data_IF_081706373335
#
_entry.id   IF_081706373335
#
_cell.length_a   1.000
_cell.length_b   1.000
_cell.length_c   1.000
_cell.angle_alpha   90.00
_cell.angle_beta   90.00
_cell.angle_gamma   90.00
#
_symmetry.space_group_name_H-M   'P 1'
#
loop_
_entity.id
_entity.type
_entity.pdbx_description
1 polymer ?
#
# COMPACT_ATOMS: atom_id res chain seq x y z
N UNK A 1 -48.80 -33.83 6.41
CA UNK A 1 -47.57 -34.16 5.36
C UNK A 1 -46.96 -33.01 4.96
N UNK A 2 -45.80 -32.40 5.92
CA UNK A 2 -44.98 -31.34 5.64
C UNK A 2 -43.99 -31.71 4.14
N UNK A 3 -44.34 -31.16 2.70
CA UNK A 3 -43.55 -31.39 2.10
C UNK A 3 -42.36 -29.66 1.94
N UNK A 4 -41.00 -30.24 2.30
CA UNK A 4 -40.29 -29.11 2.67
C UNK A 4 -39.23 -28.83 1.00
N UNK A 5 -39.36 -27.41 0.73
CA UNK A 5 -38.53 -27.20 -0.48
C UNK A 5 -37.48 -26.16 -0.24
N UNK A 6 -36.17 -27.27 0.00
CA UNK A 6 -34.75 -26.51 0.01
C UNK A 6 -34.80 -26.09 -0.83
N UNK A 7 -34.13 -24.38 -1.51
CA UNK A 7 -33.73 -23.75 -2.31
C UNK A 7 -33.12 -23.62 -2.49
N UNK A 8 -32.09 -24.05 -3.00
CA UNK A 8 -30.28 -24.19 -3.14
C UNK A 8 -29.77 -22.22 -2.66
N UNK A 9 -29.13 -22.05 -1.88
CA UNK A 9 -28.28 -21.20 -2.20
C UNK A 9 -26.58 -21.11 -2.93
N UNK A 10 -26.57 -20.34 -3.90
CA UNK A 10 -26.02 -19.94 -4.86
C UNK A 10 -24.30 -20.73 -4.30
N UNK A 11 -23.59 -20.87 -4.98
CA UNK A 11 -22.15 -20.58 -5.65
C UNK A 11 -21.58 -19.38 -4.82
N UNK A 12 -20.73 -19.79 -3.69
CA UNK A 12 -19.39 -19.57 -3.39
C UNK A 12 -18.81 -18.80 -4.15
N UNK A 13 -18.06 -17.73 -4.84
CA UNK A 13 -17.25 -17.10 -5.38
C UNK A 13 -16.12 -17.36 -4.55
N UNK A 14 -15.11 -18.48 -5.15
CA UNK A 14 -13.67 -18.52 -4.56
C UNK A 14 -13.22 -17.01 -5.12
N UNK A 15 -12.13 -16.65 -3.73
CA UNK A 15 -11.91 -15.51 -3.62
C UNK A 15 -10.31 -15.63 -4.01
N UNK A 16 -10.09 -15.26 -4.85
CA UNK A 16 -8.67 -14.92 -5.18
C UNK A 16 -7.74 -14.97 -4.07
N UNK A 17 -6.72 -15.47 -4.06
CA UNK A 17 -5.99 -14.72 -2.80
C UNK A 17 -5.37 -13.60 -3.50
N UNK A 18 -5.57 -12.65 -2.68
CA UNK A 18 -5.13 -11.38 -2.92
C UNK A 18 -3.55 -11.39 -3.09
N UNK A 19 -3.26 -11.03 -4.11
CA UNK A 19 -1.15 -10.77 -4.68
C UNK A 19 -1.44 -9.01 -3.98
N UNK A 20 -0.86 -8.51 -2.62
CA UNK A 20 -0.42 -7.58 -2.56
C UNK A 20 1.10 -7.53 -2.43
N UNK A 21 1.74 -6.92 -3.37
CA UNK A 21 3.13 -6.64 -3.60
C UNK A 21 3.89 -5.28 -2.64
N UNK A 22 4.86 -5.55 -1.92
CA UNK A 22 5.46 -4.31 -0.97
C UNK A 22 6.63 -4.32 -1.78
N UNK A 23 7.26 -2.92 -1.60
CA UNK A 23 8.56 -2.30 -1.58
C UNK A 23 8.77 -1.29 -0.54
N UNK A 24 10.19 -1.51 0.09
CA UNK A 24 10.23 -0.70 1.16
C UNK A 24 10.88 0.69 0.34
N UNK A 25 10.19 1.51 0.65
CA UNK A 25 10.26 3.07 0.79
C UNK A 25 11.36 3.78 0.77
N UNK A 26 12.01 5.00 0.95
CA UNK A 26 13.36 5.21 0.93
C UNK A 26 13.28 6.48 2.50
N UNK A 27 12.03 6.26 2.82
CA UNK A 27 12.08 6.76 4.36
C UNK A 27 12.42 6.27 5.63
N UNK A 28 13.16 7.09 6.30
CA UNK A 28 13.52 6.90 7.55
C UNK A 28 12.01 6.16 8.58
N UNK A 29 12.92 4.74 9.03
CA UNK A 29 11.52 4.09 10.23
C UNK A 29 11.29 4.89 11.39
N UNK A 30 9.63 5.17 11.81
CA UNK A 30 9.47 5.78 12.64
C UNK A 30 9.71 4.81 13.57
N UNK A 31 9.31 5.65 15.18
CA UNK A 31 9.45 4.56 16.47
C UNK A 31 7.57 4.53 16.30
N UNK A 32 6.71 3.41 16.00
CA UNK A 32 5.25 3.20 16.67
C UNK A 32 5.25 2.81 17.48
N UNK A 33 4.81 3.35 18.28
CA UNK A 33 4.39 3.41 19.63
C UNK A 33 2.26 3.86 19.44
N UNK A 34 2.07 2.51 19.65
CA UNK A 34 0.43 2.42 20.15
C UNK A 34 -0.54 2.26 19.03
N UNK A 35 -0.22 1.40 18.61
CA UNK A 35 -1.55 0.70 17.36
C UNK A 35 -2.50 -0.15 17.92
N UNK A 36 -3.41 0.72 17.71
CA UNK A 36 -4.82 -0.11 18.30
C UNK A 36 -5.52 -0.88 17.04
N UNK A 37 -6.07 -1.97 17.47
CA UNK A 37 -6.87 -3.50 16.53
C UNK A 37 -7.33 -3.28 15.82
N UNK A 38 -7.65 -2.58 14.79
CA UNK A 38 -8.87 -2.19 14.40
C UNK A 38 -9.25 -3.60 13.18
N UNK A 39 -10.50 -4.28 13.23
CA UNK A 39 -10.91 -5.75 12.54
C UNK A 39 -10.81 -5.59 10.93
N UNK A 40 -10.46 -6.20 10.04
CA UNK A 40 -10.25 -6.46 8.96
C UNK A 40 -11.89 -6.37 8.60
N UNK A 41 -13.04 -6.53 9.55
CA UNK A 41 -14.64 -7.08 9.18
C UNK A 41 -15.23 -5.99 8.26
N UNK A 42 -15.93 -6.22 7.40
CA UNK A 42 -16.54 -5.24 6.64
C UNK A 42 -17.39 -4.47 7.38
N UNK A 43 -17.10 -3.26 7.55
CA UNK A 43 -18.32 -2.26 8.58
C UNK A 43 -19.97 -2.48 8.11
N UNK A 44 -20.26 -2.89 9.14
CA UNK A 44 -21.52 -3.27 9.23
C UNK A 44 -22.37 -1.84 8.23
N UNK A 45 -23.24 -2.15 6.98
CA UNK A 45 -23.49 -1.43 5.89
C UNK A 45 -24.67 -0.31 7.25
N UNK A 46 -24.09 0.81 7.54
CA UNK A 46 -25.41 1.52 8.28
C UNK A 46 -24.55 2.86 9.23
N UNK A 47 -22.99 2.51 9.40
CA UNK A 47 -22.62 3.37 10.01
C UNK A 47 -21.91 4.48 9.41
N UNK A 48 -22.57 5.70 8.84
CA UNK A 48 -22.04 6.90 7.75
C UNK A 48 -20.62 7.77 8.97
N UNK A 49 -19.32 6.97 8.87
CA UNK A 49 -18.25 7.12 9.56
C UNK A 49 -17.99 8.69 8.58
N UNK A 50 -18.21 9.97 8.95
CA UNK A 50 -17.94 10.98 8.22
C UNK A 50 -16.24 11.12 8.52
N UNK A 51 -15.96 10.78 7.24
CA UNK A 51 -14.27 10.82 6.94
C UNK A 51 -14.14 12.43 7.13
N UNK A 52 -13.07 12.50 8.07
CA UNK A 52 -12.80 14.36 8.18
C UNK A 52 -12.44 14.56 6.36
N UNK A 53 -13.13 15.82 6.54
CA UNK A 53 -12.94 16.69 5.35
C UNK A 53 -11.55 17.16 5.67
N UNK A 54 -10.02 17.09 4.69
CA UNK A 54 -9.21 17.67 4.84
C UNK A 54 -8.16 17.52 4.39
N UNK A 55 -7.84 16.08 4.02
CA UNK A 55 -6.81 15.48 3.06
C UNK A 55 -6.63 14.63 2.42
N UNK A 56 -6.84 14.59 1.11
CA UNK A 56 -7.19 13.37 -0.25
C UNK A 56 -6.10 12.39 0.08
N UNK A 57 -6.17 11.24 0.39
CA UNK A 57 -5.82 10.15 0.05
C UNK A 57 -4.37 10.07 -0.74
N UNK A 58 -4.76 10.97 -1.96
CA UNK A 58 -3.75 10.80 -3.05
C UNK A 58 -3.36 12.20 -3.34
N UNK A 59 -3.15 12.82 -2.10
CA UNK A 59 -2.71 14.30 -2.28
C UNK A 59 -1.13 14.17 -2.64
N UNK A 60 0.00 14.90 -3.63
CA UNK A 60 0.90 15.24 -3.08
C UNK A 60 1.91 15.63 -1.58
N UNK A 61 2.42 14.89 -0.93
CA UNK A 61 3.04 15.40 0.03
C UNK A 61 1.68 14.66 1.15
N UNK A 62 1.13 14.36 1.27
CA UNK A 62 0.15 13.45 2.11
C UNK A 62 1.22 12.54 3.30
N UNK A 63 1.31 12.86 4.58
CA UNK A 63 1.48 12.75 5.33
C UNK A 63 1.13 11.06 5.94
N UNK A 64 1.79 10.22 4.95
CA UNK A 64 1.65 8.41 5.44
C UNK A 64 2.97 8.34 5.84
N UNK A 65 2.77 8.01 7.02
CA UNK A 65 4.15 7.38 7.83
C UNK A 65 4.45 5.87 7.57
N UNK A 66 3.67 4.98 7.11
CA UNK A 66 3.94 3.68 6.83
C UNK A 66 3.55 2.87 5.64
N UNK A 67 2.56 3.24 4.94
CA UNK A 67 1.96 2.04 3.71
C UNK A 67 1.14 3.37 2.54
N UNK A 68 1.94 3.12 1.64
CA UNK A 68 1.11 3.94 0.17
C UNK A 68 0.66 2.62 -0.70
N UNK A 69 -0.66 2.52 -0.73
CA UNK A 69 -0.77 1.39 -1.68
C UNK A 69 -1.81 1.80 -2.92
N UNK A 70 -0.95 1.25 -4.04
CA UNK A 70 -1.74 2.06 -5.72
C UNK A 70 -2.29 0.82 -5.71
N UNK A 71 -3.93 0.99 -6.25
CA UNK A 71 -4.89 -0.04 -6.26
C UNK A 71 -4.97 -0.10 -8.09
N UNK A 72 -4.40 -0.89 -8.73
CA UNK A 72 -4.38 -0.55 -10.37
C UNK A 72 -5.77 -1.07 -10.43
N UNK A 73 -6.15 -0.35 -11.64
CA UNK A 73 -7.81 -0.13 -12.01
C UNK A 73 -7.41 0.38 -13.67
N UNK A 74 -8.92 0.11 -14.08
CA UNK A 74 -8.21 0.52 -15.65
C UNK A 74 -10.01 1.76 -15.81
N UNK A 75 -9.70 2.48 -16.43
CA UNK A 75 -10.43 3.56 -16.68
C UNK A 75 -12.07 2.76 -16.89
N UNK A 76 -12.40 2.17 -17.70
CA UNK A 76 -13.42 1.31 -17.45
C UNK A 76 -14.14 0.73 -16.58
N UNK A 77 -13.38 0.46 -14.98
CA UNK A 77 -13.47 -0.06 -13.91
C UNK A 77 -14.25 0.59 -12.97
N UNK A 78 -15.22 1.47 -12.91
CA UNK A 78 -15.38 2.88 -12.46
C UNK A 78 -16.48 1.95 -11.52
N UNK A 79 -17.36 1.02 -11.76
CA UNK A 79 -17.85 0.43 -10.87
C UNK A 79 -17.09 -0.68 -9.74
N UNK A 80 -16.26 -0.82 -10.05
CA UNK A 80 -15.05 -1.89 -9.26
C UNK A 80 -14.24 -1.02 -8.16
N UNK A 81 -14.19 0.58 -8.77
CA UNK A 81 -13.30 1.17 -7.88
C UNK A 81 -14.58 1.83 -6.88
N UNK A 82 -15.66 1.69 -7.02
CA UNK A 82 -17.21 2.58 -5.95
C UNK A 82 -17.28 1.36 -5.37
N UNK A 83 -16.80 -0.11 -6.00
CA UNK A 83 -16.98 -1.03 -4.73
C UNK A 83 -16.13 -1.78 -3.90
N UNK A 84 -14.78 -1.19 -4.44
CA UNK A 84 -13.42 -0.93 -3.39
C UNK A 84 -13.75 0.10 -2.22
N UNK A 85 -13.81 1.60 -2.67
CA UNK A 85 -14.61 2.71 -2.11
C UNK A 85 -15.26 2.54 -0.98
N UNK A 86 -16.76 1.74 -1.62
CA UNK A 86 -17.64 1.31 -0.20
C UNK A 86 -17.09 0.11 0.93
N UNK A 87 -16.07 -0.22 0.49
CA UNK A 87 -15.32 -1.10 1.45
C UNK A 87 -14.11 -1.32 2.78
N UNK A 88 -13.36 -1.99 1.80
CA UNK A 88 -11.48 -2.01 2.76
C UNK A 88 -11.15 -0.81 2.29
N UNK A 89 -11.61 0.32 1.29
CA UNK A 89 -10.72 1.69 0.95
C UNK A 89 -10.95 2.40 2.05
N UNK A 90 -12.37 2.40 2.52
CA UNK A 90 -12.54 3.22 3.71
C UNK A 90 -11.51 2.67 4.94
N UNK A 91 -10.96 2.28 5.20
CA UNK A 91 -10.06 2.30 6.34
C UNK A 91 -8.78 2.94 5.63
N UNK A 92 -8.52 3.41 4.76
CA UNK A 92 -7.24 4.17 4.02
C UNK A 92 -7.57 5.81 4.80
N UNK A 93 -6.51 6.29 5.03
CA UNK A 93 -6.32 7.88 5.36
C UNK A 93 -6.45 8.00 6.92
N UNK A 94 -5.95 6.92 7.83
CA UNK A 94 -5.27 7.33 8.87
C UNK A 94 -3.80 7.64 8.58
N UNK A 95 -3.04 8.42 9.34
CA UNK A 95 -1.63 8.51 9.58
C UNK A 95 -0.90 7.39 9.16
N UNK A 96 -1.06 6.22 8.98
CA UNK A 96 -0.66 5.10 8.77
C UNK A 96 -0.73 4.34 7.75
N UNK A 97 -1.69 4.78 6.66
CA UNK A 97 -1.77 4.42 5.53
C UNK A 97 -2.60 5.14 4.55
N UNK A 98 -2.16 5.41 3.35
CA UNK A 98 -2.74 5.62 2.22
C UNK A 98 -3.14 4.57 1.33
N UNK A 99 -4.14 4.53 0.16
CA UNK A 99 -4.75 4.10 -0.97
C UNK A 99 -4.75 5.07 -2.18
N UNK A 100 -4.85 4.77 -2.96
CA UNK A 100 -5.33 5.28 -4.63
C UNK A 100 -5.14 4.46 -5.60
N UNK A 101 -6.46 4.51 -6.39
CA UNK A 101 -6.62 3.98 -7.53
C UNK A 101 -5.49 4.69 -8.53
N UNK A 102 -4.94 3.77 -8.92
CA UNK A 102 -3.56 3.89 -9.97
C UNK A 102 -4.48 4.09 -11.39
N UNK A 103 -4.71 4.42 -12.36
CA UNK A 103 -4.97 4.30 -13.61
C UNK A 103 -4.19 4.98 -14.69
N UNK A 104 -4.35 4.18 -16.08
CA UNK A 104 -3.48 4.42 -16.97
C UNK A 104 -3.88 5.37 -18.29
N UNK A 105 -2.62 6.89 -18.44
CA UNK A 105 -2.81 6.84 -19.45
C UNK A 105 -2.55 6.31 -21.00
N UNK A 106 -2.38 6.55 -22.18
CA UNK A 106 -3.48 7.41 -22.26
C UNK A 106 -5.14 7.18 -22.11
N UNK A 107 -5.92 7.86 -21.79
CA UNK A 107 -7.80 7.64 -21.69
C UNK A 107 -8.15 7.76 -22.99
N UNK A 108 -9.51 6.26 -22.82
CA UNK A 108 -10.57 6.47 -23.91
C UNK A 108 -11.94 7.47 -23.54
N UNK A 109 -11.72 8.06 -22.85
CA UNK A 109 -12.89 8.89 -21.84
C UNK A 109 -12.34 9.86 -20.95
N UNK A 110 -11.95 11.08 -21.51
CA UNK A 110 -11.43 12.12 -20.26
C UNK A 110 -12.73 12.46 -19.29
N UNK A 111 -13.41 12.67 -19.42
CA UNK A 111 -14.26 13.69 -19.31
C UNK A 111 -15.11 12.56 -18.05
N UNK A 112 -15.45 11.57 -18.41
CA UNK A 112 -16.09 10.39 -16.83
C UNK A 112 -15.12 10.09 -16.02
N UNK A 113 -13.67 10.35 -16.47
CA UNK A 113 -12.68 9.77 -15.14
C UNK A 113 -12.32 11.44 -14.88
N UNK A 114 -12.32 12.35 -15.09
CA UNK A 114 -12.12 13.73 -15.22
C UNK A 114 -13.10 14.31 -13.82
N UNK A 115 -14.26 13.82 -13.98
CA UNK A 115 -15.19 13.98 -13.22
C UNK A 115 -15.42 13.22 -12.19
N UNK A 116 -14.99 11.93 -11.99
CA UNK A 116 -14.49 10.67 -10.97
C UNK A 116 -13.71 11.56 -10.23
N UNK A 117 -12.57 12.04 -10.89
CA UNK A 117 -11.26 12.33 -10.30
C UNK A 117 -11.46 13.86 -9.21
N UNK A 118 -12.00 14.45 -9.92
CA UNK A 118 -12.63 15.86 -9.03
C UNK A 118 -13.51 15.32 -7.72
N UNK A 119 -14.36 14.63 -8.21
CA UNK A 119 -15.56 14.23 -7.03
C UNK A 119 -14.69 13.36 -6.03
N UNK A 120 -13.73 12.55 -5.99
CA UNK A 120 -13.07 11.37 -5.11
C UNK A 120 -11.58 11.70 -4.54
N UNK A 121 -11.14 12.83 -5.96
CA UNK A 121 -9.72 13.11 -5.13
C UNK A 121 -8.32 11.51 -4.95
N UNK A 122 -8.86 10.87 -5.17
CA UNK A 122 -8.21 9.11 -5.03
C UNK A 122 -8.11 8.48 -6.44
N UNK A 123 -7.82 9.11 -7.26
CA UNK A 123 -7.15 8.98 -8.64
C UNK A 123 -6.18 9.80 -8.70
N UNK A 124 -4.84 8.67 -9.49
CA UNK A 124 -3.52 9.22 -9.40
C UNK A 124 -3.61 8.48 -11.07
N UNK A 125 -3.00 9.19 -12.05
CA UNK A 125 -3.22 8.75 -13.40
C UNK A 125 -1.82 8.60 -13.72
N UNK A 126 -1.18 7.31 -14.44
CA UNK A 126 0.28 7.04 -14.79
C UNK A 126 0.30 7.32 -16.26
N UNK A 127 1.58 7.59 -17.12
CA UNK A 127 1.85 7.08 -18.34
C UNK A 127 2.25 5.67 -18.40
N UNK A 128 1.86 5.21 -19.03
CA UNK A 128 2.56 3.78 -19.16
C UNK A 128 2.43 3.47 -20.88
N UNK A 129 3.52 3.17 -21.38
CA UNK A 129 4.22 3.47 -22.55
C UNK A 129 3.97 2.33 -23.49
N UNK A 130 3.43 1.24 -23.11
CA UNK A 130 3.07 -0.05 -24.48
C UNK A 130 1.39 0.12 -24.05
N UNK A 131 1.37 -0.18 -26.06
CA UNK A 131 -0.49 0.09 -25.97
C UNK A 131 -1.66 -0.82 -24.82
N UNK A 132 -2.81 -0.25 -24.65
CA UNK A 132 -3.47 -0.76 -23.74
C UNK A 132 -4.09 -2.15 -23.86
N UNK A 133 -3.81 -2.58 -24.88
CA UNK A 133 -4.72 -4.28 -25.29
C UNK A 133 -3.27 -5.12 -25.17
N UNK A 134 -2.03 -4.97 -24.74
CA UNK A 134 -1.38 -5.58 -24.17
C UNK A 134 -1.63 -6.66 -22.90
N UNK A 135 -1.10 -8.18 -22.55
CA UNK A 135 -1.53 -8.53 -21.66
C UNK A 135 -0.41 -8.11 -20.12
N UNK A 136 0.70 -7.44 -20.71
CA UNK A 136 2.00 -6.92 -19.82
C UNK A 136 1.65 -5.65 -19.14
N UNK A 137 0.28 -4.96 -19.90
CA UNK A 137 0.08 -3.42 -18.84
C UNK A 137 -0.30 -3.54 -17.89
N UNK A 138 -0.93 -4.38 -16.70
CA UNK A 138 -0.36 -4.46 -15.40
C UNK A 138 0.87 -4.45 -15.33
N UNK A 139 1.85 -5.21 -15.57
CA UNK A 139 3.60 -4.78 -14.84
C UNK A 139 3.58 -3.33 -15.12
N UNK A 140 3.95 -2.74 -16.72
CA UNK A 140 3.76 -1.24 -16.75
C UNK A 140 3.17 -0.56 -15.62
N UNK A 141 1.94 -0.64 -15.36
CA UNK A 141 1.18 0.31 -14.56
C UNK A 141 1.65 0.12 -13.04
N UNK A 142 2.27 -0.65 -12.34
CA UNK A 142 3.35 -1.55 -11.21
C UNK A 142 4.42 -0.54 -11.51
N UNK A 143 5.12 -0.20 -12.49
CA UNK A 143 6.51 0.36 -12.23
C UNK A 143 6.22 1.86 -12.36
N UNK A 144 4.94 2.46 -13.25
CA UNK A 144 4.67 3.64 -13.06
C UNK A 144 4.27 4.14 -11.60
N UNK A 145 3.40 3.44 -11.44
CA UNK A 145 2.93 3.26 -10.15
C UNK A 145 4.21 3.61 -8.64
N UNK A 146 5.23 3.02 -8.83
CA UNK A 146 6.33 2.55 -8.08
C UNK A 146 7.14 4.15 -8.12
N UNK A 147 7.43 4.64 -9.22
CA UNK A 147 8.18 5.96 -9.80
C UNK A 147 7.26 7.10 -9.40
N UNK A 148 5.52 6.99 -9.17
CA UNK A 148 4.84 7.88 -9.15
C UNK A 148 4.81 8.29 -7.41
N UNK A 149 4.69 6.86 -6.59
CA UNK A 149 4.48 6.85 -5.21
C UNK A 149 5.97 7.26 -4.31
N UNK A 150 6.62 7.03 -4.93
CA UNK A 150 7.68 7.15 -4.27
C UNK A 150 8.04 9.47 -4.17
N UNK A 151 8.31 9.78 -5.15
CA UNK A 151 7.51 11.37 -5.61
C UNK A 151 6.48 11.43 -4.22
N UNK A 152 5.11 11.52 -4.46
CA UNK A 152 4.05 11.41 -3.87
C UNK A 152 3.77 11.23 -2.53
N UNK A 153 4.30 10.02 -2.14
CA UNK A 153 4.47 9.62 -0.30
C UNK A 153 5.97 9.44 -0.17
N UNK A 154 6.88 10.90 -0.03
CA UNK A 154 7.98 10.66 0.48
C UNK A 154 8.14 10.48 1.69
N UNK A 155 7.46 10.06 2.55
CA UNK A 155 7.51 9.46 4.09
C UNK A 155 6.81 8.08 3.90
N UNK A 156 6.76 7.73 3.14
CA UNK A 156 6.07 6.46 3.56
C UNK A 156 6.91 5.16 3.46
N UNK A 157 6.91 4.65 4.37
CA UNK A 157 7.82 3.52 4.67
C UNK A 157 8.12 2.45 3.87
N UNK A 158 6.89 1.68 3.21
CA UNK A 158 6.69 0.76 2.58
C UNK A 158 5.40 1.44 1.12
N UNK A 159 5.95 1.15 0.09
CA UNK A 159 5.03 1.10 -1.08
C UNK A 159 4.57 -0.47 -1.62
N UNK A 160 3.05 -0.12 -1.47
CA UNK A 160 1.95 -1.41 -2.01
C UNK A 160 1.30 -1.13 -3.01
N UNK A 161 1.10 -2.24 -4.06
CA UNK A 161 0.45 -2.37 -4.99
C UNK A 161 -0.64 -3.49 -4.69
N UNK A 162 -2.21 -3.58 -5.43
CA UNK A 162 -2.67 -4.14 -5.34
C UNK A 162 -3.38 -4.36 -6.46
N UNK A 163 -4.59 -5.40 -6.96
CA UNK A 163 -5.21 -4.90 -8.06
C UNK A 163 -7.06 -4.51 -7.66
N UNK A 164 -7.47 -3.71 -8.65
CA UNK A 164 -9.14 -3.77 -8.08
C UNK A 164 -10.23 -4.78 -8.12
N UNK A 165 -9.86 -5.87 -8.32
CA UNK A 165 -10.46 -7.13 -8.05
C UNK A 165 -10.48 -7.55 -6.77
N UNK A 166 -9.49 -7.44 -6.12
CA UNK A 166 -8.67 -7.25 -4.49
C UNK A 166 -9.25 -7.08 -3.15
N UNK A 167 -9.59 -7.68 -2.55
CA UNK A 167 -9.70 -7.35 -0.97
C UNK A 167 -8.16 -7.49 -0.29
N UNK A 168 -8.08 -6.02 0.44
CA UNK A 168 -6.93 -5.71 1.15
C UNK A 168 -6.91 -4.87 2.46
N UNK A 169 -7.22 -6.15 3.57
CA UNK A 169 -7.04 -5.41 4.82
C UNK A 169 -5.79 -4.92 5.07
N UNK A 170 -6.04 -3.17 5.18
CA UNK A 170 -5.02 -2.34 5.39
C UNK A 170 -4.83 -2.44 7.18
N UNK A 171 -5.62 -2.16 8.15
CA UNK A 171 -4.76 -2.56 9.05
C UNK A 171 -4.38 -3.77 9.41
N UNK A 172 -4.60 -5.00 9.14
CA UNK A 172 -3.37 -6.04 9.16
C UNK A 172 -2.65 -5.96 8.64
N UNK A 173 -2.22 -5.38 7.49
CA UNK A 173 -1.32 -4.93 6.47
C UNK A 173 -0.34 -4.26 7.25
N UNK A 174 -0.75 -3.26 7.42
CA UNK A 174 0.04 -2.19 8.53
C UNK A 174 1.11 -2.73 9.56
N UNK A 175 -0.25 -3.57 10.11
CA UNK A 175 0.28 -4.29 11.53
C UNK A 175 1.30 -5.49 11.61
N UNK A 176 1.44 -6.46 10.31
CA UNK A 176 1.98 -7.35 9.77
C UNK A 176 3.71 -6.25 9.55
N UNK A 177 3.57 -5.51 8.78
CA UNK A 177 4.63 -4.60 8.41
C UNK A 177 5.14 -4.04 9.44
N UNK A 178 4.34 -3.43 10.43
CA UNK A 178 5.02 -2.82 11.84
C UNK A 178 5.83 -3.32 12.72
N UNK A 179 5.41 -4.93 12.51
CA UNK A 179 6.21 -5.96 13.32
C UNK A 179 7.70 -6.44 12.48
N UNK A 180 7.51 -6.38 11.24
CA UNK A 180 8.77 -6.78 10.70
C UNK A 180 9.66 -5.46 10.59
N UNK A 181 9.34 -4.42 10.75
CA UNK A 181 10.26 -3.31 10.67
C UNK A 181 11.16 -3.36 12.18
N UNK A 182 10.61 -3.70 13.26
CA UNK A 182 11.46 -3.32 14.09
C UNK A 182 12.14 -4.59 14.47
N UNK A 183 11.62 -5.77 13.65
CA UNK A 183 12.89 -7.03 14.53
C UNK A 183 13.90 -6.30 13.02
N UNK A 184 14.12 -5.46 11.98
CA UNK A 184 15.03 -5.55 11.12
C UNK A 184 16.02 -4.80 11.92
N UNK A 185 15.43 -3.64 12.64
CA UNK A 185 16.45 -3.00 13.33
C UNK A 185 16.96 -3.40 14.20
N UNK A 186 16.60 -4.62 15.21
CA UNK A 186 16.81 -5.19 16.63
C UNK A 186 17.68 -6.20 15.83
N UNK A 187 17.59 -6.59 14.71
CA UNK A 187 18.64 -7.07 13.85
C UNK A 187 20.24 -6.71 13.73
N UNK A 188 20.21 -5.51 13.26
CA UNK A 188 21.28 -4.43 12.67
C UNK A 188 21.62 -3.86 13.99
N UNK A 189 21.29 -3.29 14.96
CA UNK A 189 21.69 -3.12 16.47
C UNK A 189 22.53 -4.03 17.02
N UNK A 190 22.29 -5.18 16.97
CA UNK A 190 22.77 -6.27 17.73
C UNK A 190 24.21 -6.49 16.85
N UNK A 191 24.09 -6.95 15.69
CA UNK A 191 25.37 -6.89 14.53
C UNK A 191 26.35 -5.65 15.03
N UNK A 192 26.12 -4.59 15.00
CA UNK A 192 27.01 -3.19 15.41
C UNK A 192 27.58 -3.63 16.64
N UNK A 193 26.59 -3.81 17.55
CA UNK A 193 27.35 -4.03 19.10
C UNK A 193 28.10 -5.33 19.50
N UNK A 194 28.09 -6.22 18.35
CA UNK A 194 28.73 -7.92 18.61
C UNK A 194 30.00 -7.52 17.90
N UNK A 195 30.77 -6.05 17.17
CA UNK A 195 31.73 -6.09 16.49
C UNK A 195 32.93 -5.64 17.31
N UNK A 196 33.74 -6.52 18.36
CA UNK A 196 34.84 -6.16 18.49
C UNK A 196 35.60 -4.98 17.90
N UNK A 197 36.04 -4.58 17.86
CA UNK A 197 37.35 -3.44 17.50
C UNK A 197 38.80 -4.62 17.30
N UNK A 198 39.34 -4.82 16.23
CA UNK A 198 40.16 -5.84 15.91
C UNK A 198 41.21 -4.86 16.47
N UNK A 199 41.98 -5.48 18.13
CA UNK A 199 42.97 -4.41 18.29
C UNK A 199 44.40 -4.62 17.10
N UNK A 200 44.22 -3.24 16.27
CA UNK A 200 45.50 -2.74 15.92
C UNK A 200 46.58 -3.16 16.51
N UNK A 201 47.36 -4.61 16.41
CA UNK A 201 49.06 -4.55 16.65
C UNK A 201 49.44 -3.10 16.40
N UNK A 202 50.10 -2.52 17.18
CA UNK A 202 51.50 -1.56 17.14
C UNK A 202 52.55 -2.45 16.89
N UNK A 203 52.90 -2.94 16.14
CA UNK A 203 54.55 -3.13 15.45
C UNK A 203 55.37 -1.91 15.58
N UNK A 204 56.24 -1.41 17.58
CA UNK A 204 57.46 -0.72 17.36
C UNK A 204 58.45 -1.68 17.02
N UNK A 205 59.05 -1.53 15.67
CA UNK A 205 60.47 -1.56 15.32
C UNK A 205 61.19 -0.57 15.99
N UNK A 206 62.00 -0.29 17.36
CA UNK A 206 62.77 0.90 17.61
C UNK A 206 64.21 -0.57 18.43
N UNK A 207 64.86 -0.78 17.21
CA UNK A 207 66.42 -0.98 18.02
C UNK A 207 67.26 0.18 17.46
N UNK A 208 67.97 0.93 18.70
CA UNK A 208 68.53 1.70 18.03
C UNK A 208 70.30 0.97 19.24
N UNK A 209 71.52 1.09 18.44
CA UNK A 209 72.88 1.40 18.81
C UNK A 209 73.65 0.23 19.48
N UNK A 210 74.76 -0.28 19.11
CA UNK A 210 75.88 0.46 18.54
C UNK A 210 76.94 0.25 17.98
#
# INVERSE_FOLDING_TARGET
>A
MVSGDTGRCGVCHTAKQSKISFVRGLAPVPTIAGFLQKSCDPPAPSQSVSQPAGSSLCEDGAAVSLLALGVLSRESNAQQRDGVRETWFRLAGDRDSAACFVVRLPLRSSSALAAERERHRDLVLVNASLPTELPNSVVEMSFAWWIAAAARFPNAVFLGKTDDDAWACLPRSTLYIGKHIVATHCVAKQTAAGARPMATGRTSCGRGTT
#
